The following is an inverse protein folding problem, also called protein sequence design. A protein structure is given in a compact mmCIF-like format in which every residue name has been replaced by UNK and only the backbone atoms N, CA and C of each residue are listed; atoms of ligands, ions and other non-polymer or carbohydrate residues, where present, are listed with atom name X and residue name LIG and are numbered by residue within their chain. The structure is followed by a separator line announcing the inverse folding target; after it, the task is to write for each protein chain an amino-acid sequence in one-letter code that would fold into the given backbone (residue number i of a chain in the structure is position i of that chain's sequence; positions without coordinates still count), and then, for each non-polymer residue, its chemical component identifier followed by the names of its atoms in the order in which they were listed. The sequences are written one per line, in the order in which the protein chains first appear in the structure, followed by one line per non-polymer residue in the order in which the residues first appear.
data_IF_483544573713
#
_entry.id   IF_483544573713
#
_cell.length_a   1.000
_cell.length_b   1.000
_cell.length_c   1.000
_cell.angle_alpha   90.00
_cell.angle_beta   90.00
_cell.angle_gamma   90.00
#
_symmetry.space_group_name_H-M   'P 1'
#
loop_
_entity.id
_entity.type
_entity.pdbx_description
1 polymer ?
#
# COMPACT_ATOMS: atom_id res chain seq x y z
N UNK A 1 16.09 3.48 -0.24
CA UNK A 1 14.46 3.38 0.19
C UNK A 1 13.86 5.01 -0.31
N UNK A 2 12.34 4.89 -0.87
CA UNK A 2 11.83 6.02 -0.90
C UNK A 2 10.40 5.81 -0.83
N UNK A 3 9.53 6.80 -0.30
CA UNK A 3 8.24 6.51 -0.11
C UNK A 3 7.69 8.02 -0.24
N UNK A 4 6.01 7.84 -0.36
CA UNK A 4 5.27 8.68 -0.64
C UNK A 4 3.44 8.61 -0.56
N UNK A 5 2.91 9.19 0.78
CA UNK A 5 1.23 9.09 1.13
C UNK A 5 1.07 9.84 0.70
N UNK A 6 -0.63 9.57 0.38
CA UNK A 6 -1.94 10.78 0.02
C UNK A 6 -1.18 12.16 -0.58
N UNK A 7 -1.03 11.40 -1.64
CA UNK A 7 -1.21 12.41 -2.90
C UNK A 7 -1.48 12.40 -4.09
N UNK A 8 -2.59 13.77 -4.32
CA UNK A 8 -3.71 13.28 -5.16
C UNK A 8 -3.28 14.25 -6.92
N UNK A 9 -2.32 14.84 -6.84
CA UNK A 9 -2.43 15.56 -8.14
C UNK A 9 -1.14 14.87 -9.18
N UNK A 10 -0.11 13.99 -8.39
CA UNK A 10 1.05 13.19 -9.18
C UNK A 10 0.47 12.27 -10.00
N UNK A 11 0.70 12.06 -11.60
CA UNK A 11 0.43 11.40 -12.17
C UNK A 11 1.23 10.11 -11.74
N UNK A 12 2.33 9.66 -11.32
CA UNK A 12 3.31 8.59 -10.97
C UNK A 12 3.78 8.62 -9.89
N UNK A 13 3.17 8.38 -8.61
CA UNK A 13 3.29 8.74 -7.12
C UNK A 13 4.88 7.81 -7.17
N UNK A 14 4.75 6.69 -8.13
CA UNK A 14 5.93 5.82 -7.40
C UNK A 14 7.12 6.61 -7.86
N UNK A 15 7.58 7.79 -9.25
CA UNK A 15 8.48 8.30 -9.39
C UNK A 15 9.23 9.12 -7.91
N UNK A 16 7.82 9.79 -7.54
CA UNK A 16 8.24 10.82 -6.34
C UNK A 16 8.87 9.89 -5.64
N UNK A 17 8.30 8.78 -4.93
CA UNK A 17 9.29 7.68 -4.13
C UNK A 17 10.42 7.64 -4.39
N UNK A 18 10.76 7.11 -5.70
CA UNK A 18 11.95 7.19 -6.23
C UNK A 18 12.73 8.55 -6.39
N UNK A 19 12.67 9.53 -6.69
CA UNK A 19 13.14 11.46 -6.29
C UNK A 19 13.48 11.22 -5.08
N UNK A 20 12.61 10.64 -4.07
CA UNK A 20 12.97 11.08 -2.22
C UNK A 20 13.90 9.86 -2.09
N UNK A 21 13.95 8.96 -2.56
CA UNK A 21 15.43 8.03 -2.68
C UNK A 21 16.90 8.64 -2.89
N UNK A 22 16.47 8.71 -4.09
CA UNK A 22 17.53 8.91 -4.91
C UNK A 22 18.31 10.79 -4.39
N UNK A 23 17.27 11.72 -4.30
CA UNK A 23 17.45 13.19 -3.98
C UNK A 23 17.23 13.75 -2.97
N UNK A 24 17.01 12.82 -1.74
CA UNK A 24 16.65 13.66 -0.50
C UNK A 24 16.96 12.84 0.61
N UNK A 25 17.70 12.91 1.71
CA UNK A 25 17.97 12.72 2.75
C UNK A 25 16.89 12.19 3.96
N UNK A 26 15.69 12.03 3.23
CA UNK A 26 14.48 11.58 3.93
C UNK A 26 14.45 10.41 3.15
N UNK A 27 13.30 9.24 3.80
CA UNK A 27 12.77 8.01 3.25
C UNK A 27 11.31 8.55 3.23
N UNK A 28 10.51 9.65 3.82
CA UNK A 28 8.98 9.58 3.81
C UNK A 28 8.64 11.06 3.79
N UNK A 29 7.94 11.47 2.47
CA UNK A 29 6.95 12.23 2.25
C UNK A 29 5.18 11.94 2.26
N UNK A 30 4.89 13.40 2.90
CA UNK A 30 3.13 12.80 2.71
C UNK A 30 2.47 13.98 2.34
N UNK A 31 1.23 13.58 1.87
CA UNK A 31 0.38 15.00 1.22
C UNK A 31 0.79 16.37 0.74
N UNK A 32 0.53 17.06 1.14
CA UNK A 32 0.98 18.61 0.29
C UNK A 32 2.73 18.94 0.20
N UNK A 33 3.18 18.32 1.11
CA UNK A 33 4.62 18.47 1.38
C UNK A 33 5.32 17.49 0.33
N UNK A 34 4.80 16.15 0.15
CA UNK A 34 5.18 15.72 -1.01
C UNK A 34 4.82 16.15 -2.52
N UNK A 35 3.67 16.43 -2.50
CA UNK A 35 3.05 17.15 -3.82
C UNK A 35 4.04 18.39 -3.89
N UNK A 36 4.53 19.04 -3.15
CA UNK A 36 5.52 20.18 -3.56
C UNK A 36 6.82 19.68 -3.84
N UNK A 37 7.66 18.86 -2.89
CA UNK A 37 8.40 18.08 -3.43
C UNK A 37 8.85 17.79 -4.82
N UNK A 38 7.65 17.21 -5.18
CA UNK A 38 7.33 16.24 -6.83
C UNK A 38 7.27 17.69 -7.63
N UNK A 39 6.59 18.58 -7.45
CA UNK A 39 7.17 20.30 -7.77
C UNK A 39 8.53 20.64 -8.77
N UNK A 40 8.68 20.85 -6.81
CA UNK A 40 10.38 21.07 -7.35
C UNK A 40 11.12 20.50 -8.12
N UNK A 41 11.10 18.73 -8.18
CA UNK A 41 11.29 18.09 -9.16
C UNK A 41 11.19 17.88 -10.27
N UNK A 42 10.13 18.80 -11.03
CA UNK A 42 9.32 18.73 -11.97
C UNK A 42 8.59 17.41 -12.37
N UNK A 43 8.15 16.38 -11.42
CA UNK A 43 7.38 15.68 -12.00
C UNK A 43 6.23 15.81 -12.19
N UNK A 44 5.58 15.13 -13.01
CA UNK A 44 4.33 15.62 -13.92
C UNK A 44 3.45 15.76 -12.83
N UNK A 45 2.35 16.87 -12.99
CA UNK A 45 1.34 16.93 -12.14
C UNK A 45 0.01 16.63 -12.74
N UNK A 46 -1.36 16.33 -12.37
CA UNK A 46 -2.43 16.66 -13.39
C UNK A 46 -3.70 16.59 -12.45
N UNK A 47 -4.62 17.44 -12.91
CA UNK A 47 -6.11 17.81 -12.50
C UNK A 47 -6.89 16.41 -11.89
N UNK A 48 -7.93 17.07 -11.39
CA UNK A 48 -8.59 16.04 -10.91
C UNK A 48 -8.98 15.08 -11.71
N UNK A 49 -9.57 15.37 -12.94
CA UNK A 49 -10.17 15.26 -14.27
C UNK A 49 -9.42 13.79 -14.60
N UNK A 50 -8.04 13.76 -14.63
CA UNK A 50 -7.58 12.97 -14.59
C UNK A 50 -7.45 11.86 -14.18
N UNK A 51 -7.55 11.53 -12.69
CA UNK A 51 -7.69 10.56 -11.99
C UNK A 51 -9.15 10.40 -12.19
N UNK A 52 -10.16 10.53 -12.67
CA UNK A 52 -11.21 10.53 -12.90
C UNK A 52 -11.39 9.26 -13.66
N UNK A 53 -12.56 8.22 -13.06
CA UNK A 53 -13.29 7.04 -14.20
C UNK A 53 -14.35 6.71 -13.77
N UNK A 54 -15.36 6.97 -14.72
CA UNK A 54 -16.88 6.30 -14.54
C UNK A 54 -17.02 5.36 -13.57
N UNK A 55 -16.27 4.45 -13.84
CA UNK A 55 -16.77 2.67 -13.10
C UNK A 55 -16.26 3.43 -11.77
N UNK A 56 -15.52 3.57 -11.62
CA UNK A 56 -15.07 3.61 -10.07
C UNK A 56 -15.55 4.63 -9.05
N UNK A 57 -16.20 5.78 -9.90
CA UNK A 57 -17.01 6.88 -9.56
C UNK A 57 -18.33 5.81 -8.88
N UNK A 58 -19.34 5.25 -10.30
CA UNK A 58 -20.33 4.66 -9.78
C UNK A 58 -20.46 3.36 -8.98
N UNK A 59 -18.92 2.42 -8.40
CA UNK A 59 -18.50 1.94 -7.54
C UNK A 59 -18.32 2.50 -6.17
N UNK A 60 -17.95 3.64 -5.93
CA UNK A 60 -17.78 4.81 -4.74
C UNK A 60 -19.13 5.08 -4.66
N UNK A 61 -19.99 5.26 -5.64
CA UNK A 61 -21.71 5.63 -5.38
C UNK A 61 -22.09 4.68 -4.51
N UNK A 62 -22.33 3.56 -5.07
CA UNK A 62 -23.07 2.42 -5.04
C UNK A 62 -22.95 1.80 -3.16
N UNK A 63 -21.27 2.54 -3.13
CA UNK A 63 -20.73 2.02 -1.76
C UNK A 63 -21.26 2.92 -0.56
N UNK A 64 -21.13 4.23 -1.05
CA UNK A 64 -21.93 5.33 -0.15
C UNK A 64 -23.23 5.23 0.07
N UNK A 65 -24.29 4.29 -1.00
CA UNK A 65 -25.12 4.49 -0.49
C UNK A 65 -25.78 3.36 0.26
N UNK A 66 -24.98 2.54 0.37
CA UNK A 66 -24.79 1.22 1.20
C UNK A 66 -24.50 1.16 2.29
N UNK A 67 -23.61 2.22 2.53
CA UNK A 67 -22.56 2.30 3.88
C UNK A 67 -22.74 3.77 4.82
N UNK A 68 -23.35 4.87 4.17
CA UNK A 68 -23.99 5.50 5.44
C UNK A 68 -24.31 5.46 6.66
N UNK A 69 -25.26 4.28 6.96
CA UNK A 69 -25.20 3.45 8.23
C UNK A 69 -24.89 2.27 8.55
N UNK A 70 -23.60 2.03 8.04
CA UNK A 70 -22.11 1.35 8.43
C UNK A 70 -20.98 1.32 8.94
N UNK A 71 -20.67 2.29 8.59
CA UNK A 71 -19.18 2.81 8.62
C UNK A 71 -19.09 3.57 9.85
N UNK A 72 -20.35 4.24 10.03
CA UNK A 72 -20.07 4.08 11.84
C UNK A 72 -19.72 3.09 12.78
N UNK A 73 -20.57 2.07 12.01
CA UNK A 73 -20.82 0.77 13.17
C UNK A 73 -19.43 -0.05 12.73
N UNK A 74 -18.47 0.10 12.15
CA UNK A 74 -16.89 -0.15 11.71
C UNK A 74 -16.21 0.25 12.51
N UNK A 75 -15.63 1.16 12.64
CA UNK A 75 -15.38 2.07 14.07
C UNK A 75 -15.74 1.59 15.31
N UNK A 76 -16.86 1.60 15.57
CA UNK A 76 -17.83 0.54 16.52
C UNK A 76 -17.18 -0.49 16.97
N UNK A 77 -17.48 -0.98 15.48
CA UNK A 77 -17.39 -3.17 15.47
C UNK A 77 -16.05 -3.62 15.91
N UNK A 78 -14.80 -2.50 15.68
CA UNK A 78 -13.34 -3.32 16.52
C UNK A 78 -13.85 -3.29 17.27
N UNK A 79 -14.56 -3.01 18.27
CA UNK A 79 -15.07 -3.24 19.84
C UNK A 79 -15.86 -4.27 20.19
N UNK A 80 -16.39 -4.74 19.12
CA UNK A 80 -17.60 -5.16 19.07
C UNK A 80 -17.70 -6.83 18.25
N UNK A 81 -16.64 -7.46 17.46
CA UNK A 81 -16.01 -8.18 16.57
C UNK A 81 -16.58 -9.95 17.33
N UNK A 82 -17.26 -9.64 18.59
CA UNK A 82 -17.71 -11.21 19.13
C UNK A 82 -18.97 -11.56 18.46
N UNK A 83 -19.91 -11.02 17.81
CA UNK A 83 -21.08 -11.49 17.00
C UNK A 83 -22.06 -10.91 15.94
N UNK A 84 -20.89 -10.73 14.42
CA UNK A 84 -21.57 -10.22 13.31
C UNK A 84 -21.80 -11.63 12.45
N UNK A 85 -23.28 -11.99 11.84
CA UNK A 85 -23.54 -12.76 10.83
C UNK A 85 -22.82 -12.60 9.69
N UNK A 86 -21.98 -13.19 8.94
CA UNK A 86 -21.37 -12.95 7.24
C UNK A 86 -22.34 -12.66 6.20
N UNK A 87 -22.35 -11.12 6.65
CA UNK A 87 -23.08 -10.98 5.40
C UNK A 87 -22.10 -10.14 4.13
N UNK A 88 -20.90 -10.03 4.73
CA UNK A 88 -19.97 -9.81 4.22
C UNK A 88 -19.09 -10.51 3.13
N UNK A 89 -19.79 -11.34 3.04
CA UNK A 89 -19.31 -12.50 2.20
C UNK A 89 -19.71 -12.06 0.12
N UNK A 90 -19.71 -10.91 0.25
CA UNK A 90 -19.98 -10.63 -1.61
C UNK A 90 -19.49 -9.48 -2.21
N UNK A 91 -18.77 -8.94 -1.13
CA UNK A 91 -17.85 -7.99 -1.98
C UNK A 91 -16.70 -8.48 -2.65
N UNK A 92 -16.66 -9.02 -3.77
CA UNK A 92 -15.28 -8.56 -4.07
C UNK A 92 -14.51 -7.50 -3.86
N UNK A 93 -13.41 -7.86 -2.68
CA UNK A 93 -12.69 -6.58 -2.67
C UNK A 93 -11.57 -7.05 -4.03
N UNK A 94 -11.96 -5.72 -4.89
CA UNK A 94 -10.71 -5.74 -5.97
C UNK A 94 -9.81 -5.29 -5.61
N UNK A 95 -8.90 -5.51 -5.13
CA UNK A 95 -7.73 -4.84 -4.31
C UNK A 95 -7.06 -4.27 -5.85
N UNK A 96 -6.94 -2.81 -5.76
CA UNK A 96 -6.12 -2.04 -6.39
C UNK A 96 -4.57 -1.50 -6.52
N UNK A 97 -3.62 -2.88 -5.57
CA UNK A 97 -2.78 -2.30 -5.44
C UNK A 97 -1.92 -3.14 -6.57
N UNK A 98 -0.96 -2.52 -7.20
CA UNK A 98 0.05 -3.12 -8.33
C UNK A 98 1.34 -3.44 -7.58
N UNK A 99 2.16 -4.03 -8.04
CA UNK A 99 3.27 -4.28 -7.95
C UNK A 99 4.26 -4.50 -8.30
N UNK A 100 5.87 -4.59 -8.62
CA UNK A 100 6.98 -5.38 -9.13
C UNK A 100 7.79 -5.64 -8.43
N UNK A 101 8.40 -6.40 -8.62
CA UNK A 101 9.77 -7.06 -7.80
C UNK A 101 10.59 -7.38 -8.88
N UNK A 102 11.70 -7.11 -8.94
CA UNK A 102 13.08 -7.20 -9.97
C UNK A 102 14.37 -7.58 -9.01
N UNK A 103 15.17 -8.91 -9.98
CA UNK A 103 16.17 -8.68 -9.75
C UNK A 103 17.08 -8.85 -11.22
N UNK A 104 18.05 -7.95 -10.68
CA UNK A 104 19.28 -7.67 -12.25
C UNK A 104 20.02 -8.88 -12.42
N UNK A 105 21.00 -8.61 -13.41
CA UNK A 105 22.22 -9.57 -14.12
C UNK A 105 22.98 -9.62 -13.23
N UNK A 106 22.83 -8.90 -12.27
CA UNK A 106 24.15 -8.88 -11.03
C UNK A 106 23.63 -9.65 -9.49
N UNK A 107 22.78 -9.96 -9.49
CA UNK A 107 21.96 -10.15 -8.65
C UNK A 107 21.04 -9.36 -7.31
N UNK A 108 21.17 -8.31 -7.88
CA UNK A 108 20.32 -6.86 -7.14
C UNK A 108 18.94 -6.92 -7.08
N UNK A 109 18.46 -6.78 -5.95
CA UNK A 109 17.32 -6.76 -5.83
C UNK A 109 16.47 -5.41 -5.66
N UNK A 110 14.86 -5.23 -6.46
CA UNK A 110 14.39 -4.29 -6.04
C UNK A 110 12.68 -4.16 -5.95
N UNK A 111 12.38 -3.66 -5.18
CA UNK A 111 11.16 -3.49 -5.23
C UNK A 111 10.38 -2.65 -5.05
N UNK A 112 8.66 -1.98 -5.85
CA UNK A 112 8.20 -0.76 -5.85
C UNK A 112 6.36 -1.56 -5.70
N UNK A 113 5.75 -0.93 -5.34
CA UNK A 113 4.32 -0.73 -4.56
C UNK A 113 3.59 0.33 -4.74
N UNK A 114 2.27 0.23 -5.31
CA UNK A 114 1.26 1.36 -5.41
C UNK A 114 0.38 1.28 -5.96
N UNK A 115 -0.74 2.28 -5.06
CA UNK A 115 -1.99 2.07 -4.69
C UNK A 115 -3.01 3.33 -4.41
N UNK A 116 -3.94 3.72 -5.28
CA UNK A 116 -4.75 4.38 -4.72
C UNK A 116 -5.43 4.13 -3.10
N UNK A 117 -5.21 3.18 -2.54
CA UNK A 117 -5.46 2.60 -0.98
C UNK A 117 -6.97 2.08 -1.33
N UNK A 118 -8.01 2.03 0.06
CA UNK A 118 -9.19 1.66 -0.08
C UNK A 118 -9.80 2.50 -0.55
N UNK A 119 -10.97 1.76 -1.31
CA UNK A 119 -12.20 2.75 -1.77
C UNK A 119 -13.27 3.47 -0.55
N UNK A 120 -13.15 4.76 -0.59
CA UNK A 120 -14.02 5.70 0.22
C UNK A 120 -13.29 5.42 1.59
N UNK A 121 -12.07 5.69 1.41
CA UNK A 121 -11.10 6.13 2.93
C UNK A 121 -11.06 7.01 3.86
N UNK A 122 -11.23 6.93 4.95
CA UNK A 122 -11.56 8.35 5.81
C UNK A 122 -9.90 8.53 6.65
N UNK A 123 -10.32 9.82 6.45
CA UNK A 123 -8.84 10.58 7.65
C UNK A 123 -7.80 10.31 6.99
N UNK A 124 -7.68 10.41 6.04
CA UNK A 124 -5.89 10.44 5.09
C UNK A 124 -5.62 8.69 5.78
N UNK A 125 -6.74 8.11 5.59
CA UNK A 125 -6.06 5.94 5.76
C UNK A 125 -4.95 6.33 4.79
N UNK A 126 -3.55 5.37 5.76
CA UNK A 126 -2.60 4.89 5.19
C UNK A 126 -3.05 3.45 5.22
N UNK A 127 -2.27 2.82 3.96
CA UNK A 127 -2.55 1.03 3.89
C UNK A 127 -0.78 0.46 4.22
N UNK A 128 -0.40 -0.46 3.68
CA UNK A 128 0.53 -1.00 3.61
C UNK A 128 1.30 -0.61 2.88
N UNK A 129 1.00 -0.18 1.36
CA UNK A 129 1.82 0.16 0.23
C UNK A 129 2.93 1.45 0.31
N UNK A 130 2.87 2.25 1.37
CA UNK A 130 3.97 2.84 1.36
C UNK A 130 4.87 3.12 2.66
N UNK A 131 4.63 1.68 3.36
CA UNK A 131 5.34 1.43 4.94
C UNK A 131 6.35 0.61 4.37
N UNK A 132 7.96 0.73 4.26
CA UNK A 132 8.86 0.25 4.10
C UNK A 132 9.30 -0.94 4.80
N UNK A 133 8.96 -2.39 4.66
CA UNK A 133 8.71 -3.35 5.46
C UNK A 133 7.52 -3.81 5.72
N UNK A 134 6.37 -3.12 5.35
CA UNK A 134 4.82 -3.81 5.40
C UNK A 134 4.41 -4.19 4.49
N UNK A 135 4.19 -3.41 3.53
CA UNK A 135 4.09 -3.88 1.90
C UNK A 135 4.92 -3.69 0.89
N UNK A 136 6.20 -3.26 0.98
CA UNK A 136 7.40 -3.03 0.11
C UNK A 136 8.49 -3.15 1.04
N UNK A 137 9.77 -4.49 0.58
CA UNK A 137 10.75 -4.57 0.77
C UNK A 137 11.81 -5.19 -0.52
N UNK A 138 12.97 -4.75 0.02
CA UNK A 138 13.79 -5.68 -1.16
C UNK A 138 14.94 -5.78 -0.18
N UNK A 139 16.21 -6.83 -0.34
CA UNK A 139 17.43 -6.34 0.51
C UNK A 139 18.14 -7.44 -0.53
N UNK A 140 19.14 -7.25 -0.65
CA UNK A 140 20.29 -8.26 -1.70
C UNK A 140 20.35 -9.59 -0.89
N UNK A 141 20.44 -9.68 0.02
CA UNK A 141 20.64 -10.48 1.23
C UNK A 141 19.66 -11.62 1.49
N UNK A 142 18.32 -11.05 1.05
CA UNK A 142 17.38 -11.95 0.97
C UNK A 142 16.31 -12.01 0.06
N UNK A 143 15.18 -10.98 0.49
CA UNK A 143 14.21 -11.21 -1.18
C UNK A 143 13.79 -9.49 -1.27
N UNK A 144 12.53 -9.64 -2.05
CA UNK A 144 12.08 -8.33 -2.66
C UNK A 144 10.74 -9.04 -2.80
N UNK A 145 9.91 -8.02 -1.73
CA UNK A 145 8.33 -7.99 -1.78
C UNK A 145 7.74 -7.03 -1.93
N UNK A 146 5.97 -7.74 -2.54
CA UNK A 146 5.44 -6.49 -2.76
C UNK A 146 3.72 -7.12 -2.23
N UNK A 147 3.42 -6.25 -1.19
CA UNK A 147 2.38 -7.25 -0.67
C UNK A 147 0.88 -6.40 -1.05
N UNK A 148 -0.49 -6.90 -1.20
CA UNK A 148 -1.55 -6.52 -1.21
C UNK A 148 -2.34 -7.36 -0.32
N UNK A 149 -3.57 -6.86 0.20
CA UNK A 149 -4.20 -7.29 1.27
C UNK A 149 -5.50 -6.26 1.94
N UNK A 150 -5.25 -6.83 3.01
CA UNK A 150 -5.74 -5.75 4.17
C UNK A 150 -4.63 -5.41 4.64
N UNK A 151 -4.61 -3.67 3.91
CA UNK A 151 -3.16 -3.34 4.97
C UNK A 151 -3.18 -2.85 5.86
N UNK A 152 -3.91 -3.21 7.09
CA UNK A 152 -3.62 -2.90 8.55
C UNK A 152 -3.16 -4.32 9.30
N UNK A 153 -3.24 -5.33 8.37
CA UNK A 153 -2.61 -6.34 8.60
C UNK A 153 -1.33 -6.70 8.35
N UNK A 154 -0.98 -6.39 6.91
CA UNK A 154 0.00 -6.30 6.74
C UNK A 154 1.38 -5.48 7.44
N UNK A 155 0.86 -3.88 8.12
CA UNK A 155 1.13 -3.26 8.65
C UNK A 155 1.58 -3.42 10.32
N UNK A 156 0.62 -4.11 11.19
CA UNK A 156 0.33 -5.41 12.17
C UNK A 156 1.88 -5.63 12.45
N UNK A 157 1.88 -6.85 11.48
CA UNK A 157 2.96 -8.14 11.37
C UNK A 157 4.51 -7.69 10.18
N UNK A 158 4.44 -6.12 9.74
CA UNK A 158 5.62 -5.81 9.31
C UNK A 158 5.71 -6.87 8.37
N UNK A 159 4.65 -7.27 7.59
CA UNK A 159 4.60 -8.68 6.90
C UNK A 159 5.76 -8.64 5.97
N UNK A 160 6.31 -7.75 4.73
CA UNK A 160 7.36 -7.97 3.91
C UNK A 160 8.52 -7.68 4.43
N UNK A 161 9.27 -7.10 5.56
CA UNK A 161 10.44 -7.40 6.30
C UNK A 161 10.49 -9.06 7.00
N UNK A 162 9.28 -9.05 7.88
CA UNK A 162 8.84 -10.74 8.82
C UNK A 162 9.33 -11.83 7.71
N UNK A 163 8.92 -11.85 6.30
CA UNK A 163 9.47 -12.83 5.45
C UNK A 163 10.56 -12.85 5.36
N UNK A 164 11.44 -11.38 5.18
CA UNK A 164 12.57 -11.28 4.69
C UNK A 164 13.81 -11.55 6.53
N UNK A 165 13.23 -11.68 7.84
CA UNK A 165 13.95 -11.99 8.97
C UNK A 165 13.68 -13.20 9.19
N UNK A 166 12.72 -14.28 8.82
CA UNK A 166 12.67 -15.60 8.68
C UNK A 166 13.81 -16.44 8.06
N UNK A 167 14.04 -15.39 6.44
CA UNK A 167 15.28 -15.87 5.51
C UNK A 167 16.36 -15.76 6.50
N UNK A 168 16.81 -14.34 7.15
CA UNK A 168 18.01 -14.13 7.67
C UNK A 168 18.61 -14.50 8.39
N UNK A 169 17.36 -14.97 9.48
CA UNK A 169 17.59 -15.00 10.90
C UNK A 169 17.35 -16.39 11.10
N UNK A 170 16.26 -17.60 10.54
CA UNK A 170 16.22 -18.73 10.34
C UNK A 170 16.64 -19.47 9.39
N UNK A 171 17.37 -19.07 8.38
CA UNK A 171 17.47 -19.64 7.08
C UNK A 171 16.39 -19.69 6.63
N UNK A 172 15.17 -19.99 6.28
CA UNK A 172 14.35 -20.25 5.47
C UNK A 172 14.29 -20.08 4.42
N UNK A 173 13.72 -21.47 3.44
CA UNK A 173 13.62 -20.30 1.75
C UNK A 173 12.52 -19.20 1.77
N UNK A 174 12.49 -18.94 0.82
CA UNK A 174 11.41 -17.55 0.88
C UNK A 174 10.11 -18.02 0.31
N UNK A 175 9.83 -19.51 0.06
CA UNK A 175 8.32 -20.31 0.28
C UNK A 175 8.02 -20.46 1.52
N UNK A 176 8.67 -21.19 2.68
CA UNK A 176 8.90 -21.80 3.89
C UNK A 176 8.34 -20.69 4.80
N UNK A 177 9.28 -19.03 4.56
CA UNK A 177 9.27 -17.69 5.17
C UNK A 177 7.81 -17.09 5.11
N UNK A 178 7.19 -17.22 3.44
CA UNK A 178 6.08 -16.25 3.25
C UNK A 178 4.90 -17.66 3.83
N UNK A 179 4.97 -19.05 3.75
CA UNK A 179 4.16 -19.87 4.58
C UNK A 179 3.69 -19.54 5.95
N UNK A 180 5.24 -19.53 6.61
CA UNK A 180 5.09 -19.34 8.04
C UNK A 180 4.18 -18.24 8.17
N UNK A 181 4.25 -16.71 8.18
CA UNK A 181 3.75 -15.59 8.01
C UNK A 181 2.44 -16.14 7.91
N UNK A 182 1.52 -15.94 6.75
CA UNK A 182 0.23 -16.49 6.41
C UNK A 182 -0.56 -17.66 7.21
N UNK A 183 0.27 -18.67 7.39
CA UNK A 183 -0.67 -19.72 8.09
C UNK A 183 0.31 -19.93 9.69
#
# INVERSE_FOLDING_TARGET
CGSVNNIQRVQNPIKVARMVMDSSKYIMFSGEGAEQFAQLNNIPQADASYFYTQHQYERWKGMKDSTEGKYIRYVDSVMALQNIPTVLNNIEEKFGTVGCVVKDKYGNLAAGTSTGGLMNKKFNRIGDSPIIGAGTYASNNTCAISCTGTGEDFIKTVAAKTVADLMEFKGLTLEAATNELIH
#
